data_IF_701905878359
#
_entry.id   IF_701905878359
#
_cell.length_a   1.000
_cell.length_b   1.000
_cell.length_c   1.000
_cell.angle_alpha   90.00
_cell.angle_beta   90.00
_cell.angle_gamma   90.00
#
_symmetry.space_group_name_H-M   'P 1'
#
loop_
_entity.id
_entity.type
_entity.pdbx_description
1 polymer ?
#
# COMPACT_ATOMS: atom_id res chain seq x y z
N UNK A 1 -22.31 -53.75 21.95
CA UNK A 1 -23.30 -53.00 21.62
C UNK A 1 -22.34 -51.78 21.95
N UNK A 2 -21.77 -51.39 21.13
CA UNK A 2 -20.27 -49.97 21.47
C UNK A 2 -21.36 -49.08 20.86
N UNK A 3 -21.91 -47.74 20.98
CA UNK A 3 -22.48 -46.67 20.44
C UNK A 3 -21.00 -45.47 20.55
N UNK A 4 -20.85 -45.13 19.22
CA UNK A 4 -19.75 -44.34 19.07
C UNK A 4 -20.96 -43.01 18.95
N UNK A 5 -21.30 -42.27 19.68
CA UNK A 5 -21.41 -40.65 20.23
C UNK A 5 -20.36 -39.81 19.12
N UNK A 6 -20.68 -39.43 18.11
CA UNK A 6 -19.52 -38.50 17.37
C UNK A 6 -20.23 -37.44 18.62
N UNK A 7 -18.62 -36.61 18.91
CA UNK A 7 -19.29 -35.73 19.66
C UNK A 7 -20.15 -34.50 18.64
N UNK A 8 -21.10 -33.84 18.03
CA UNK A 8 -21.44 -32.78 17.64
C UNK A 8 -20.57 -31.35 17.47
N UNK A 9 -19.49 -31.11 18.35
CA UNK A 9 -18.72 -30.18 18.94
C UNK A 9 -17.97 -29.47 17.73
N UNK A 10 -17.62 -30.68 16.99
CA UNK A 10 -16.07 -30.45 15.52
C UNK A 10 -16.90 -29.50 14.34
N UNK A 11 -18.17 -29.82 14.35
CA UNK A 11 -19.13 -28.88 13.27
C UNK A 11 -18.73 -27.63 13.48
N UNK A 12 -18.99 -26.79 14.79
CA UNK A 12 -19.43 -25.81 14.79
C UNK A 12 -17.92 -24.65 14.50
N UNK A 13 -16.92 -25.19 14.27
CA UNK A 13 -15.66 -25.02 14.01
C UNK A 13 -15.11 -24.93 12.82
N UNK A 14 -15.54 -25.54 11.98
CA UNK A 14 -15.86 -25.86 10.28
C UNK A 14 -16.54 -24.65 9.65
N UNK A 15 -17.44 -24.24 10.62
CA UNK A 15 -18.67 -23.52 9.67
C UNK A 15 -18.20 -21.93 9.91
N UNK A 16 -17.33 -21.40 10.52
CA UNK A 16 -17.23 -19.77 10.45
C UNK A 16 -15.42 -19.63 9.60
N UNK A 17 -15.34 -20.78 8.83
CA UNK A 17 -13.89 -20.91 7.81
C UNK A 17 -14.83 -21.34 6.10
N UNK A 18 -15.75 -20.72 6.17
CA UNK A 18 -16.08 -21.11 4.78
C UNK A 18 -17.24 -19.51 4.80
N UNK A 19 -16.58 -19.08 3.35
CA UNK A 19 -17.00 -17.76 3.15
C UNK A 19 -16.60 -16.50 2.71
N UNK A 20 -15.68 -15.83 3.72
CA UNK A 20 -15.10 -14.53 3.42
C UNK A 20 -14.22 -14.18 2.18
N UNK A 21 -14.78 -13.72 1.48
CA UNK A 21 -13.62 -13.33 -0.02
C UNK A 21 -13.11 -12.69 0.29
N UNK A 22 -11.51 -13.23 -0.30
CA UNK A 22 -10.55 -11.84 -0.16
C UNK A 22 -10.89 -10.86 -0.31
N UNK A 23 -9.90 -9.57 0.59
CA UNK A 23 -10.38 -8.57 0.41
C UNK A 23 -9.21 -8.11 -0.69
N UNK A 24 -9.75 -7.48 -1.44
CA UNK A 24 -8.92 -7.16 -3.19
C UNK A 24 -8.26 -5.30 -2.73
N UNK A 25 -7.42 -5.23 -4.02
CA UNK A 25 -6.96 -3.66 -3.45
C UNK A 25 -8.00 -2.73 -3.72
N UNK A 26 -8.52 -3.54 -4.87
CA UNK A 26 -9.95 -2.41 -4.94
C UNK A 26 -11.11 -2.18 -4.01
N UNK A 27 -10.93 -3.35 -3.06
CA UNK A 27 -11.67 -3.12 -1.54
C UNK A 27 -11.15 -1.80 -0.76
N UNK A 28 -10.16 -2.45 -0.56
CA UNK A 28 -9.45 -1.42 0.30
C UNK A 28 -9.66 0.22 0.01
N UNK A 29 -9.16 0.12 -1.53
CA UNK A 29 -9.33 1.70 -2.30
C UNK A 29 -10.30 2.54 -2.23
N UNK A 30 -11.79 1.16 -2.13
CA UNK A 30 -12.80 1.94 -1.99
C UNK A 30 -12.96 2.15 -0.94
N UNK A 31 -12.89 1.53 0.28
CA UNK A 31 -13.15 2.10 1.65
C UNK A 31 -12.57 2.96 2.00
N UNK A 32 -11.03 3.63 1.19
CA UNK A 32 -9.85 4.48 1.57
C UNK A 32 -10.53 5.92 0.86
N UNK A 33 -11.64 5.52 -0.42
CA UNK A 33 -12.57 6.75 -1.13
C UNK A 33 -13.33 7.10 -0.05
N UNK A 34 -14.08 5.97 0.79
CA UNK A 34 -14.69 6.51 1.45
C UNK A 34 -14.69 7.31 3.07
N UNK A 35 -13.61 6.49 3.51
CA UNK A 35 -12.96 7.16 4.90
C UNK A 35 -12.20 8.63 4.45
N UNK A 36 -12.11 9.15 3.25
CA UNK A 36 -12.00 10.27 2.72
C UNK A 36 -13.11 11.19 2.84
N UNK A 37 -13.78 10.66 1.96
CA UNK A 37 -14.96 11.76 1.82
C UNK A 37 -15.63 12.21 3.36
N UNK A 38 -15.56 11.12 4.56
CA UNK A 38 -15.70 10.82 5.53
C UNK A 38 -14.94 11.93 6.71
N UNK A 39 -14.06 12.17 5.85
CA UNK A 39 -12.70 12.97 6.63
C UNK A 39 -11.84 12.25 7.53
N UNK A 40 -12.34 10.86 7.61
CA UNK A 40 -11.76 9.76 8.70
C UNK A 40 -10.39 9.61 7.19
N UNK A 41 -9.48 10.63 7.81
CA UNK A 41 -8.17 10.35 6.99
C UNK A 41 -7.37 9.25 7.47
N UNK A 42 -6.78 9.26 8.17
CA UNK A 42 -6.43 8.11 9.59
C UNK A 42 -6.66 6.23 8.73
N UNK A 43 -8.24 6.53 8.52
CA UNK A 43 -8.90 5.18 8.07
C UNK A 43 -8.46 5.34 6.30
N UNK A 44 -8.18 6.32 5.82
CA UNK A 44 -8.35 6.25 4.31
C UNK A 44 -6.88 5.88 4.45
N UNK A 45 -6.12 6.28 4.85
CA UNK A 45 -4.12 6.51 4.86
C UNK A 45 -4.24 4.84 4.84
N UNK A 46 -4.50 4.13 6.19
CA UNK A 46 -4.77 2.99 6.23
C UNK A 46 -4.82 2.02 5.37
N UNK A 47 -5.64 2.23 4.67
CA UNK A 47 -6.45 1.56 3.93
C UNK A 47 -5.54 1.72 2.50
N UNK A 48 -5.48 3.01 2.12
CA UNK A 48 -4.84 3.29 0.68
C UNK A 48 -3.71 2.81 0.80
N UNK A 49 -2.90 2.72 1.94
CA UNK A 49 -1.72 1.77 2.17
C UNK A 49 -1.55 0.18 1.83
N UNK A 50 -2.76 -0.56 2.29
CA UNK A 50 -3.25 -1.90 2.04
C UNK A 50 -3.12 -1.95 0.52
N UNK A 51 -4.42 -1.45 0.30
CA UNK A 51 -4.12 -1.11 -1.36
C UNK A 51 -3.08 -1.41 -2.32
N UNK A 52 -2.11 -0.41 -1.85
CA UNK A 52 -0.73 -0.48 -2.67
C UNK A 52 0.19 -1.53 -2.41
N UNK A 53 -0.01 -2.51 -0.97
CA UNK A 53 0.59 -3.80 -0.50
C UNK A 53 0.23 -4.49 -1.54
N UNK A 54 -0.86 -4.66 -1.77
CA UNK A 54 -1.52 -5.58 -2.69
C UNK A 54 -1.23 -5.27 -4.35
N UNK A 55 -1.07 -4.36 -4.58
CA UNK A 55 -1.32 -3.35 -5.87
C UNK A 55 0.06 -2.89 -5.72
N UNK A 56 0.93 -2.63 -5.91
CA UNK A 56 1.91 -1.66 -5.38
C UNK A 56 1.90 -0.23 -6.82
N UNK A 57 1.16 -0.41 -7.69
CA UNK A 57 0.78 0.63 -9.19
C UNK A 57 -0.26 0.91 -9.38
N UNK A 58 -1.13 1.20 -7.80
CA UNK A 58 -2.50 1.78 -8.16
C UNK A 58 -1.92 3.21 -7.82
N UNK A 59 -2.03 4.09 -8.97
CA UNK A 59 -2.23 5.52 -8.84
C UNK A 59 -3.03 5.77 -8.32
N UNK A 60 -4.46 5.56 -8.60
CA UNK A 60 -5.54 6.03 -7.37
C UNK A 60 -5.08 5.98 -6.07
N UNK A 61 -4.32 5.05 -5.69
CA UNK A 61 -4.34 4.56 -3.89
C UNK A 61 -3.24 5.62 -3.43
N UNK A 62 -2.26 5.75 -4.40
CA UNK A 62 -1.40 6.94 -3.93
C UNK A 62 -1.81 8.79 -3.72
N UNK A 63 -2.31 8.28 -4.83
CA UNK A 63 -3.22 9.57 -4.66
C UNK A 63 -3.73 10.64 -3.54
N UNK A 64 -4.87 9.71 -3.36
CA UNK A 64 -5.51 9.73 -2.40
C UNK A 64 -4.77 9.27 -0.43
N UNK A 65 -4.10 8.40 -0.43
CA UNK A 65 -3.02 8.85 0.57
C UNK A 65 -2.57 9.92 -0.02
N UNK A 66 -1.80 10.60 -0.33
CA UNK A 66 -1.56 11.96 -0.40
C UNK A 66 -2.74 13.25 -0.09
N UNK A 67 -3.80 13.17 -0.80
CA UNK A 67 -5.21 13.82 0.16
C UNK A 67 -5.00 13.56 0.95
N UNK A 68 -4.76 12.18 2.01
CA UNK A 68 -5.33 12.09 3.15
C UNK A 68 -4.05 12.33 4.18
N UNK A 69 -3.35 12.55 3.63
CA UNK A 69 -1.92 13.03 4.33
C UNK A 69 -2.41 14.90 4.87
N UNK A 70 -2.22 15.13 3.60
CA UNK A 70 -2.53 17.05 2.94
C UNK A 70 -3.68 17.04 4.42
N UNK A 71 -5.05 16.43 4.10
CA UNK A 71 -6.12 16.81 4.83
C UNK A 71 -5.78 16.70 6.51
N UNK A 72 -5.04 15.75 6.72
CA UNK A 72 -4.41 15.44 8.07
C UNK A 72 -3.72 16.59 8.52
N UNK A 73 -3.03 17.78 7.44
CA UNK A 73 -1.77 18.24 8.20
C UNK A 73 -0.82 17.29 8.31
N UNK A 74 -0.47 16.30 7.72
CA UNK A 74 0.69 15.86 7.67
C UNK A 74 1.25 16.09 6.36
N UNK A 75 2.07 17.45 6.05
CA UNK A 75 1.95 17.89 4.80
C UNK A 75 3.34 17.61 4.34
N UNK A 76 5.05 16.94 5.52
CA UNK A 76 5.84 16.23 4.87
C UNK A 76 5.24 14.88 4.30
N UNK A 77 4.42 14.23 5.02
CA UNK A 77 4.07 13.08 3.98
C UNK A 77 3.51 12.92 2.91
N UNK A 78 2.57 13.83 2.98
CA UNK A 78 2.28 14.55 1.48
C UNK A 78 3.23 14.99 0.44
N UNK A 79 4.35 15.80 0.80
CA UNK A 79 5.70 16.36 -0.12
C UNK A 79 6.32 14.76 -0.40
N UNK A 80 6.64 14.00 0.76
CA UNK A 80 7.42 12.90 0.05
C UNK A 80 6.22 12.25 -0.63
N UNK A 81 5.49 12.12 -0.74
CA UNK A 81 4.20 11.25 -1.63
C UNK A 81 4.03 11.71 -2.88
N UNK A 82 4.46 13.08 -3.29
CA UNK A 82 4.56 13.93 -4.29
C UNK A 82 5.96 13.92 -5.34
N UNK A 83 7.26 13.71 -4.27
CA UNK A 83 8.50 13.45 -4.88
C UNK A 83 8.35 11.75 -5.45
N UNK A 84 7.87 11.03 -4.49
CA UNK A 84 8.13 9.12 -4.84
C UNK A 84 6.98 9.40 -6.16
N UNK A 85 6.09 9.72 -6.15
CA UNK A 85 4.95 9.54 -7.27
C UNK A 85 5.49 10.26 -8.60
N UNK A 86 6.43 11.05 -8.42
CA UNK A 86 7.36 11.75 -9.67
C UNK A 86 8.26 10.84 -10.14
N UNK A 87 9.05 9.90 -8.94
CA UNK A 87 10.41 8.96 -8.81
C UNK A 87 9.64 7.88 -9.99
N UNK A 88 8.56 7.60 -9.84
CA UNK A 88 7.85 6.61 -10.12
C UNK A 88 7.66 6.40 -11.76
N UNK A 89 6.50 8.03 -12.27
CA UNK A 89 6.75 8.67 -13.60
C UNK A 89 7.96 8.07 -13.97
N UNK A 90 8.96 8.63 -13.74
CA UNK A 90 10.78 8.92 -14.07
C UNK A 90 10.68 7.56 -14.40
N UNK A 91 11.05 6.33 -13.42
CA UNK A 91 11.52 4.99 -13.45
C UNK A 91 10.67 4.05 -14.76
N UNK A 92 9.34 4.52 -14.64
CA UNK A 92 8.68 3.61 -15.83
C UNK A 92 9.16 5.13 -17.32
N UNK A 93 9.72 5.87 -17.29
CA UNK A 93 10.50 6.49 -18.36
C UNK A 93 11.99 5.74 -18.68
N UNK A 94 12.18 4.93 -17.30
CA UNK A 94 13.30 4.36 -17.89
C UNK A 94 14.50 5.57 -17.96
N UNK A 95 14.02 6.27 -16.80
CA UNK A 95 15.26 7.26 -16.32
C UNK A 95 15.54 7.14 -14.77
N UNK A 96 16.33 6.19 -14.30
CA UNK A 96 16.39 5.82 -13.44
C UNK A 96 17.01 6.39 -12.09
N UNK A 97 18.37 7.36 -13.08
CA UNK A 97 18.35 8.60 -11.73
C UNK A 97 17.88 9.38 -11.37
N UNK A 98 17.21 10.15 -12.61
CA UNK A 98 16.10 10.69 -12.04
C UNK A 98 14.89 10.41 -10.83
N UNK A 99 14.66 8.89 -11.28
CA UNK A 99 14.21 8.12 -10.20
C UNK A 99 14.65 8.02 -9.34
N UNK A 100 15.83 7.96 -8.66
CA UNK A 100 17.22 7.76 -7.59
C UNK A 100 17.03 8.85 -7.01
N UNK A 101 16.94 10.20 -7.64
CA UNK A 101 17.22 11.64 -7.12
C UNK A 101 15.30 11.64 -6.48
N UNK A 102 14.38 11.73 -7.14
CA UNK A 102 13.02 11.65 -6.75
C UNK A 102 13.25 10.78 -5.06
N UNK A 103 13.34 9.16 -5.02
CA UNK A 103 13.60 8.85 -3.63
C UNK A 103 14.16 9.32 -3.15
N UNK A 104 15.51 9.95 -3.15
CA UNK A 104 16.07 10.97 -2.31
C UNK A 104 15.85 12.47 -1.42
N UNK A 105 15.02 12.90 -2.43
CA UNK A 105 13.97 13.83 -2.29
C UNK A 105 12.60 13.55 -1.03
N UNK A 106 12.10 12.74 -1.64
CA UNK A 106 11.26 11.78 -0.58
C UNK A 106 11.25 11.78 0.49
N UNK A 107 12.93 10.85 0.85
CA UNK A 107 13.27 10.52 1.85
C UNK A 107 13.99 11.73 2.78
N UNK A 108 14.54 12.75 1.82
CA UNK A 108 14.85 14.34 2.96
C UNK A 108 13.88 14.81 3.55
N UNK A 109 12.64 14.89 3.16
CA UNK A 109 11.09 15.25 3.41
C UNK A 109 10.80 14.15 4.46
N UNK A 110 10.79 13.12 4.04
CA UNK A 110 10.03 12.26 5.40
C UNK A 110 11.22 11.06 5.45
N UNK A 111 11.82 10.68 6.49
CA UNK A 111 13.12 10.05 6.29
C UNK A 111 12.56 8.32 6.58
N UNK A 112 11.24 8.41 7.13
CA UNK A 112 10.02 6.79 7.50
C UNK A 112 9.62 6.71 6.09
N UNK A 113 9.76 7.47 4.77
CA UNK A 113 8.63 6.87 3.97
C UNK A 113 9.06 5.64 3.38
N UNK A 114 8.61 4.48 3.86
CA UNK A 114 9.55 3.34 3.34
C UNK A 114 9.05 2.80 2.07
N UNK A 115 7.89 3.06 1.31
CA UNK A 115 7.69 3.28 0.21
C UNK A 115 8.68 3.69 -1.10
N UNK A 116 9.20 4.96 -0.79
CA UNK A 116 10.64 5.47 -1.59
C UNK A 116 12.28 4.98 -0.65
N UNK A 117 12.21 4.05 0.19
CA UNK A 117 13.28 3.70 0.73
C UNK A 117 13.65 1.97 -0.38
N UNK A 118 12.13 1.46 0.10
CA UNK A 118 12.32 0.55 -1.07
C UNK A 118 12.21 0.11 -2.20
N UNK A 119 12.11 1.64 -2.90
CA UNK A 119 12.21 1.73 -4.28
C UNK A 119 13.46 2.40 -4.86
N UNK A 120 13.86 2.84 -3.79
CA UNK A 120 15.66 3.58 -3.76
C UNK A 120 16.12 2.28 -4.08
N UNK A 121 15.70 1.39 -2.97
CA UNK A 121 17.09 0.11 -2.82
C UNK A 121 16.90 -0.79 -3.95
N UNK A 122 15.56 -0.80 -4.73
CA UNK A 122 15.69 -1.91 -6.19
C UNK A 122 16.20 -0.59 -6.85
N UNK A 123 16.03 0.44 -7.21
CA UNK A 123 17.20 1.19 -8.64
C UNK A 123 18.43 1.32 -7.82
N UNK A 124 19.30 0.97 -6.98
CA UNK A 124 21.08 0.97 -6.71
C UNK A 124 20.63 -0.35 -7.32
N UNK A 125 20.15 -1.43 -7.20
CA UNK A 125 20.93 -2.80 -7.92
C UNK A 125 21.80 -2.92 -8.94
N UNK A 126 22.83 -3.22 -8.95
CA UNK A 126 23.19 -3.25 -10.29
C UNK A 126 22.51 -4.18 -10.74
N UNK A 127 22.13 -4.03 -12.60
CA UNK A 127 21.68 -4.92 -13.64
C UNK A 127 23.04 -5.85 -13.68
N UNK A 128 22.80 -7.11 -13.49
CA UNK A 128 23.04 -8.18 -13.72
C UNK A 128 22.84 -8.43 -15.05
N UNK A 129 24.12 -8.04 -15.79
CA UNK A 129 24.47 -8.35 -17.21
C UNK A 129 24.20 -9.96 -17.62
N UNK A 130 23.44 -10.75 -17.58
CA UNK A 130 23.50 -12.63 -18.00
C UNK A 130 24.91 -12.57 -19.10
N UNK A 131 25.53 -13.37 -18.31
CA UNK A 131 27.09 -13.84 -19.42
C UNK A 131 25.97 -14.60 -20.44
#
# INVERSE_FOLDING_TARGET
>A
MKGIILPLVVLVLVFSAAGQQPVTAEDYFKRANTSLDKGDYDAAIADCTQAIRLRPIAWGAFNDRGKAYQKRGNLNAAIAELYYLRGIVYRDQKKPFQAAADMRQALKVDPSYEDAKNELARLSKPVRKGR
#
